data_IF_380840255388
#
_entry.id   IF_380840255388
#
_cell.length_a   1.000
_cell.length_b   1.000
_cell.length_c   1.000
_cell.angle_alpha   90.00
_cell.angle_beta   90.00
_cell.angle_gamma   90.00
#
_symmetry.space_group_name_H-M   'P 1'
#
loop_
_entity.id
_entity.type
_entity.pdbx_description
1 polymer ?
#
# COMPACT_ATOMS: atom_id res chain seq x y z
N UNK A 1 23.73 -12.72 -1.11
CA UNK A 1 23.42 -11.72 -1.85
C UNK A 1 24.27 -10.87 -2.47
N UNK A 2 24.11 -11.34 -3.66
CA UNK A 2 25.19 -11.26 -5.42
C UNK A 2 24.72 -9.84 -5.21
N UNK A 3 25.81 -8.97 -6.26
CA UNK A 3 25.83 -7.72 -6.23
C UNK A 3 24.38 -6.85 -6.87
N UNK A 4 23.85 -7.81 -7.78
CA UNK A 4 22.75 -7.67 -8.73
C UNK A 4 21.38 -7.19 -7.81
N UNK A 5 21.40 -8.63 -6.90
CA UNK A 5 20.61 -8.56 -5.92
C UNK A 5 20.44 -7.71 -4.57
N UNK A 6 21.42 -7.01 -4.52
CA UNK A 6 21.64 -5.81 -3.86
C UNK A 6 20.87 -4.34 -4.15
N UNK A 7 21.52 -4.60 -6.28
CA UNK A 7 21.24 -3.07 -6.44
C UNK A 7 19.77 -3.04 -7.27
N UNK A 8 19.26 -4.21 -7.13
CA UNK A 8 17.88 -4.52 -7.54
C UNK A 8 16.95 -4.11 -6.43
N UNK A 9 17.18 -4.79 -5.22
CA UNK A 9 16.57 -4.66 -3.83
C UNK A 9 16.73 -2.93 -3.58
N UNK A 10 18.39 -2.11 -3.83
CA UNK A 10 17.77 -0.69 -3.46
C UNK A 10 17.00 -0.61 -4.78
N UNK A 11 16.72 -0.07 -5.33
CA UNK A 11 15.82 0.39 -6.72
C UNK A 11 14.51 -0.38 -6.28
N UNK A 12 14.34 -1.33 -6.06
CA UNK A 12 13.07 -1.15 -5.21
C UNK A 12 12.63 -0.74 -4.01
N UNK A 13 13.24 -0.60 -2.93
CA UNK A 13 13.17 0.13 -2.13
C UNK A 13 12.72 1.47 -2.47
N UNK A 14 13.49 2.51 -3.42
CA UNK A 14 14.20 3.63 -3.48
C UNK A 14 12.48 3.75 -4.31
N UNK A 15 12.07 2.82 -5.42
CA UNK A 15 11.07 2.83 -6.07
C UNK A 15 9.63 2.88 -4.50
N UNK A 16 9.92 2.24 -3.81
CA UNK A 16 8.57 2.05 -2.92
C UNK A 16 8.40 3.26 -1.98
N UNK A 17 9.65 4.16 -1.99
CA UNK A 17 9.75 5.05 -0.96
C UNK A 17 9.51 6.68 -1.80
N UNK A 18 9.40 6.41 -3.54
CA UNK A 18 9.17 7.36 -4.00
C UNK A 18 7.53 7.54 -4.04
N UNK A 19 7.07 6.12 -4.37
CA UNK A 19 5.22 6.09 -3.93
C UNK A 19 5.05 6.15 -2.81
N UNK A 20 5.53 6.19 -1.62
CA UNK A 20 4.67 5.86 -0.41
C UNK A 20 5.11 6.78 0.24
N UNK A 21 5.71 7.84 0.13
CA UNK A 21 6.35 9.06 0.63
C UNK A 21 5.63 10.31 0.49
N UNK A 22 5.25 10.53 -1.09
CA UNK A 22 4.70 11.48 -1.51
C UNK A 22 3.22 11.25 -0.70
N UNK A 23 2.37 9.77 -1.28
CA UNK A 23 1.33 9.59 -0.78
C UNK A 23 1.12 9.99 0.99
N UNK A 24 2.04 9.25 1.91
CA UNK A 24 1.71 9.70 3.15
C UNK A 24 1.86 11.07 3.44
N UNK A 25 2.70 11.64 3.04
CA UNK A 25 2.97 13.43 3.34
C UNK A 25 1.39 14.04 2.96
N UNK A 26 1.16 13.56 1.51
CA UNK A 26 -0.24 14.28 1.27
C UNK A 26 -1.46 13.72 2.54
N UNK A 27 -1.52 12.76 2.61
CA UNK A 27 -2.16 12.16 3.49
C UNK A 27 -2.45 12.50 4.84
N UNK A 28 -1.18 12.76 5.50
CA UNK A 28 -0.62 13.58 6.76
C UNK A 28 -1.76 15.07 6.52
N UNK A 29 -1.13 16.10 5.38
CA UNK A 29 -1.39 17.41 5.35
C UNK A 29 -2.72 17.06 5.16
N UNK A 30 -3.63 16.38 4.59
CA UNK A 30 -5.07 17.08 4.30
C UNK A 30 -5.89 16.17 5.76
N UNK A 31 -6.61 17.34 6.09
CA UNK A 31 -7.02 17.08 7.64
C UNK A 31 -8.50 16.35 6.89
N UNK A 32 -8.49 15.47 7.87
CA UNK A 32 -9.78 14.28 8.61
C UNK A 32 -11.04 14.90 8.87
N UNK A 33 -11.92 14.66 7.31
CA UNK A 33 -13.46 14.61 7.45
C UNK A 33 -13.42 13.93 8.28
N UNK A 34 -14.21 13.72 8.99
CA UNK A 34 -14.98 12.69 10.20
C UNK A 34 -15.97 13.20 10.02
N UNK A 35 -17.00 12.05 9.44
CA UNK A 35 -18.16 12.14 9.30
C UNK A 35 -18.99 13.07 10.51
N UNK A 36 -19.48 14.03 10.75
CA UNK A 36 -20.09 14.89 11.41
C UNK A 36 -21.88 14.21 11.45
N UNK A 37 -22.17 13.14 12.96
CA UNK A 37 -23.75 12.75 13.11
C UNK A 37 -23.79 11.75 13.59
N UNK A 38 -24.87 11.39 13.51
CA UNK A 38 -25.16 10.02 14.16
C UNK A 38 -24.26 9.05 13.49
N UNK A 39 -23.77 7.73 14.16
CA UNK A 39 -23.41 6.83 13.35
C UNK A 39 -25.07 5.90 12.52
N UNK A 40 -24.75 5.80 11.27
CA UNK A 40 -26.03 5.18 10.63
C UNK A 40 -25.44 3.67 10.38
N UNK A 41 -25.70 2.53 10.72
CA UNK A 41 -25.27 1.12 10.02
C UNK A 41 -24.75 1.19 8.34
N UNK A 42 -24.53 0.71 8.02
CA UNK A 42 -23.28 0.90 7.01
C UNK A 42 -24.28 -0.53 6.32
N UNK A 43 -24.73 -0.16 4.63
CA UNK A 43 -25.17 -1.50 3.89
C UNK A 43 -23.75 -1.75 3.55
N UNK A 44 -24.22 -3.22 3.09
CA UNK A 44 -22.97 -4.23 2.50
C UNK A 44 -22.76 -3.15 1.16
N UNK A 45 -23.60 -3.00 0.80
CA UNK A 45 -23.16 -2.16 -0.85
C UNK A 45 -21.71 -1.10 -0.48
N UNK A 46 -22.10 -0.55 0.94
CA UNK A 46 -21.52 0.55 0.41
C UNK A 46 -20.12 0.12 1.07
N UNK A 47 -20.16 -0.65 1.78
CA UNK A 47 -18.82 -1.45 2.11
C UNK A 47 -18.46 -2.52 1.50
N UNK A 48 -18.78 -3.11 0.14
CA UNK A 48 -18.27 -3.47 -1.15
C UNK A 48 -17.68 -2.27 -1.94
N UNK A 49 -18.23 -1.30 -2.24
CA UNK A 49 -17.54 -0.27 -3.22
C UNK A 49 -16.81 0.78 -2.29
N UNK A 50 -16.19 0.62 -1.06
CA UNK A 50 -15.31 0.74 -0.45
C UNK A 50 -13.85 -0.09 -0.71
N UNK A 51 -14.41 -1.14 -0.56
CA UNK A 51 -13.38 -1.93 -0.74
C UNK A 51 -12.97 -2.00 -2.37
N UNK A 52 -13.69 -2.13 -3.05
CA UNK A 52 -13.50 -1.84 -4.53
C UNK A 52 -12.37 -0.42 -4.88
N UNK A 53 -13.13 0.61 -4.05
CA UNK A 53 -12.00 1.85 -4.40
C UNK A 53 -10.42 1.53 -3.50
N UNK A 54 -11.00 1.06 -2.32
CA UNK A 54 -8.90 0.71 -2.02
C UNK A 54 -9.02 -0.37 -2.73
N UNK A 55 -9.40 -1.52 -3.64
CA UNK A 55 -8.49 -2.59 -4.64
C UNK A 55 -8.07 -1.79 -5.84
N UNK A 56 -8.82 -0.87 -6.20
CA UNK A 56 -8.29 0.23 -7.34
C UNK A 56 -7.37 1.28 -7.03
N UNK A 57 -7.00 1.71 -5.75
CA UNK A 57 -6.24 2.28 -5.58
C UNK A 57 -4.81 1.22 -5.52
N UNK A 58 -5.08 0.32 -4.92
CA UNK A 58 -3.69 -0.65 -4.67
C UNK A 58 -3.46 -1.24 -6.00
N UNK A 59 -4.47 -1.30 -6.64
CA UNK A 59 -3.91 -1.90 -8.27
C UNK A 59 -3.57 -0.48 -9.02
N UNK A 60 -3.52 0.79 -9.31
CA UNK A 60 -2.82 1.72 -9.62
C UNK A 60 -1.44 1.98 -8.93
N UNK A 61 -1.38 1.73 -7.63
CA UNK A 61 -0.11 1.82 -7.39
C UNK A 61 0.74 0.93 -7.43
N UNK A 62 0.27 -0.48 -7.16
CA UNK A 62 1.08 -2.17 -8.01
C UNK A 62 1.35 -1.96 -8.97
N UNK A 63 0.37 -1.54 -9.89
CA UNK A 63 0.62 -1.38 -11.47
C UNK A 63 1.88 -0.15 -12.02
N UNK A 64 2.12 0.87 -11.38
CA UNK A 64 3.13 2.20 -10.98
C UNK A 64 4.38 1.51 -10.68
N UNK A 65 3.92 1.08 -9.69
CA UNK A 65 5.65 0.25 -8.76
C UNK A 65 5.83 -0.66 -9.90
N UNK A 66 5.35 -1.74 -10.61
CA UNK A 66 5.57 -2.63 -11.50
C UNK A 66 6.07 -2.16 -12.80
N UNK A 67 5.40 -0.82 -13.30
CA UNK A 67 6.28 -0.31 -14.45
C UNK A 67 7.36 0.58 -14.52
N UNK A 68 7.76 1.31 -13.38
CA UNK A 68 9.21 1.58 -12.69
C UNK A 68 10.08 0.63 -12.61
N UNK A 69 9.94 0.05 -11.68
CA UNK A 69 10.69 -1.25 -11.68
C UNK A 69 11.22 -2.08 -13.04
N UNK A 70 10.28 -2.55 -13.91
CA UNK A 70 10.24 -3.18 -15.27
C UNK A 70 10.98 -1.93 -15.78
N UNK A 71 11.38 -0.65 -15.88
CA UNK A 71 11.63 0.55 -16.84
C UNK A 71 13.55 0.27 -16.06
N UNK A 72 13.29 0.68 -14.81
CA UNK A 72 14.76 0.16 -14.34
C UNK A 72 15.57 -0.76 -14.48
N UNK A 73 15.13 -1.80 -14.25
CA UNK A 73 15.75 -3.61 -15.10
C UNK A 73 16.10 -3.32 -16.20
N UNK A 74 15.35 -2.95 -17.03
CA UNK A 74 15.52 -2.80 -18.22
C UNK A 74 16.77 -2.40 -18.84
N UNK A 75 16.81 -1.30 -18.17
CA UNK A 75 18.14 0.09 -18.34
C UNK A 75 18.72 -0.49 -17.61
N UNK A 76 19.15 -0.89 -16.67
CA UNK A 76 20.15 -1.59 -15.97
C UNK A 76 20.65 -2.64 -16.73
N UNK A 77 19.90 -3.74 -17.54
CA UNK A 77 20.41 -4.59 -18.43
C UNK A 77 20.74 -4.40 -19.67
N UNK A 78 20.30 -3.68 -19.94
CA UNK A 78 20.91 -2.99 -21.37
C UNK A 78 21.98 -2.11 -21.28
N UNK A 79 22.49 -1.87 -19.62
CA UNK A 79 24.00 -1.33 -19.49
C UNK A 79 25.22 -2.48 -19.10
N UNK A 80 24.14 -3.83 -18.38
CA UNK A 80 25.36 -4.91 -18.41
C UNK A 80 25.13 -5.82 -18.61
N UNK A 81 25.24 -6.05 -19.96
CA UNK A 81 24.66 -7.41 -21.18
C UNK A 81 25.52 -8.62 -20.68
N UNK A 82 27.16 -8.43 -20.24
CA UNK A 82 27.11 -9.52 -19.63
C UNK A 82 26.72 -9.94 -18.21
N UNK A 83 26.20 -9.78 -17.40
CA UNK A 83 25.69 -10.05 -16.15
C UNK A 83 24.33 -10.31 -16.39
N UNK A 84 23.52 -10.49 -17.51
CA UNK A 84 22.34 -10.52 -18.05
C UNK A 84 21.81 -12.26 -16.90
N UNK A 85 22.23 -12.88 -16.75
CA UNK A 85 21.72 -14.03 -16.30
C UNK A 85 21.87 -13.86 -14.53
N UNK A 86 22.02 -13.49 -13.98
CA UNK A 86 22.35 -12.98 -12.76
C UNK A 86 21.24 -12.41 -12.22
N UNK A 87 20.90 -10.92 -12.85
CA UNK A 87 20.18 -9.70 -13.17
C UNK A 87 18.70 -10.58 -13.56
N UNK A 88 18.37 -11.47 -14.22
CA UNK A 88 17.35 -11.96 -14.32
C UNK A 88 16.91 -12.76 -13.41
N UNK A 89 18.12 -13.48 -12.39
CA UNK A 89 17.54 -14.37 -10.96
C UNK A 89 17.20 -13.50 -10.25
N UNK A 90 17.76 -12.51 -10.20
CA UNK A 90 17.59 -11.22 -9.03
C UNK A 90 15.87 -10.20 -9.53
N UNK A 91 15.82 -10.76 -10.46
CA UNK A 91 14.21 -9.44 -10.63
C UNK A 91 13.27 -10.11 -9.34
N UNK A 92 13.32 -10.79 -10.20
CA UNK A 92 12.02 -12.26 -8.84
C UNK A 92 12.06 -11.82 -7.37
N UNK A 93 12.70 -12.18 -6.91
CA UNK A 93 13.03 -11.83 -5.40
C UNK A 93 12.54 -10.46 -5.22
N UNK A 94 13.41 -9.38 -6.30
CA UNK A 94 13.37 -8.42 -6.01
C UNK A 94 11.78 -6.81 -5.84
N UNK A 95 11.44 -7.71 -6.96
CA UNK A 95 9.94 -7.44 -7.84
C UNK A 95 8.79 -7.65 -6.95
N UNK A 96 8.96 -9.05 -6.35
CA UNK A 96 8.42 -9.55 -5.16
C UNK A 96 7.85 -9.43 -3.98
N UNK A 97 9.51 -8.32 -3.41
CA UNK A 97 9.74 -7.75 -2.26
C UNK A 97 8.90 -6.04 -2.59
N UNK A 98 8.86 -5.52 -3.74
CA UNK A 98 8.63 -4.29 -3.89
C UNK A 98 6.48 -4.12 -4.29
N UNK A 99 6.25 -5.09 -4.41
CA UNK A 99 4.80 -5.53 -4.63
C UNK A 99 4.11 -6.08 -3.34
N UNK A 100 5.13 -6.84 -2.18
CA UNK A 100 4.48 -6.98 -1.24
C UNK A 100 4.69 -5.56 -0.26
N UNK A 101 5.63 -4.97 -0.58
CA UNK A 101 5.96 -3.36 0.36
C UNK A 101 4.86 -3.09 -0.39
N UNK A 102 4.47 -2.30 -1.60
CA UNK A 102 3.48 -1.23 -1.85
C UNK A 102 1.97 -2.27 -1.15
N UNK A 103 1.84 -3.01 -0.94
CA UNK A 103 0.46 -3.53 -0.49
C UNK A 103 0.42 -3.61 1.19
N UNK A 104 1.43 -3.68 1.77
CA UNK A 104 1.67 -3.99 3.39
C UNK A 104 1.48 -2.69 3.41
N UNK A 105 2.06 -1.70 2.92
CA UNK A 105 2.23 -0.33 3.51
C UNK A 105 0.73 0.55 3.15
N UNK A 106 0.28 0.32 2.00
CA UNK A 106 -0.66 0.68 1.80
C UNK A 106 -2.08 0.25 3.14
N UNK A 107 -1.81 -0.63 3.35
CA UNK A 107 -2.79 -0.91 4.54
C UNK A 107 -2.33 -0.18 6.11
N UNK A 108 -1.15 -0.34 6.07
CA UNK A 108 -0.52 0.45 7.46
C UNK A 108 -0.49 1.77 7.45
N UNK A 109 -0.52 2.68 5.83
CA UNK A 109 -0.85 4.17 5.88
C UNK A 109 -3.05 4.36 5.68
N UNK A 110 -3.01 3.48 5.44
CA UNK A 110 -4.64 3.61 5.67
C UNK A 110 -5.38 3.09 7.05
N UNK A 111 -4.89 2.03 7.37
CA UNK A 111 -5.71 2.11 8.69
C UNK A 111 -4.83 2.56 9.97
N UNK A 112 -3.37 2.53 10.12
CA UNK A 112 -3.06 3.00 11.37
C UNK A 112 -2.55 4.39 10.92
N UNK A 113 -2.02 5.22 10.09
CA UNK A 113 -1.72 6.70 9.63
C UNK A 113 -3.14 7.19 9.67
N UNK A 114 -3.83 6.82 9.26
CA UNK A 114 -5.49 7.93 9.05
C UNK A 114 -7.17 7.30 10.06
N UNK A 115 -6.12 5.99 11.12
CA UNK A 115 -6.77 5.82 12.11
C UNK A 115 -8.22 5.00 11.50
N UNK A 116 -8.30 3.87 10.24
CA UNK A 116 -8.84 3.43 9.69
C UNK A 116 -9.56 4.32 8.56
N UNK A 117 -9.40 5.38 8.14
CA UNK A 117 -9.82 5.91 6.95
C UNK A 117 -8.88 5.43 5.60
N UNK A 118 -8.91 4.48 4.76
CA UNK A 118 -8.54 4.65 3.63
C UNK A 118 -9.58 5.52 2.73
N UNK A 119 -8.46 5.19 1.57
CA UNK A 119 -8.94 6.51 0.26
C UNK A 119 -10.66 5.70 -0.03
N UNK A 120 -10.59 4.34 -0.38
CA UNK A 120 -12.21 3.33 -0.47
C UNK A 120 -12.83 4.71 0.72
N UNK A 121 -12.56 4.08 2.11
CA UNK A 121 -13.59 4.11 3.13
C UNK A 121 -14.50 5.98 2.68
N UNK A 122 -12.89 6.46 2.52
CA UNK A 122 -13.01 7.98 2.64
C UNK A 122 -14.25 8.57 1.94
N UNK A 123 -13.95 8.15 0.23
CA UNK A 123 -14.76 8.16 -0.48
C UNK A 123 -16.33 8.43 -0.38
N UNK A 124 -16.94 7.38 0.23
CA UNK A 124 -17.32 6.92 1.09
C UNK A 124 -18.30 7.37 2.31
N UNK A 125 -17.26 8.51 3.06
CA UNK A 125 -17.64 9.04 4.14
C UNK A 125 -17.98 7.41 5.20
N UNK A 126 -17.10 6.54 5.14
CA UNK A 126 -17.39 5.40 6.35
C UNK A 126 -15.87 5.60 7.20
N UNK A 127 -16.32 5.36 8.39
CA UNK A 127 -15.67 5.35 9.56
C UNK A 127 -15.39 3.87 10.07
N UNK A 128 -13.83 3.36 10.57
CA UNK A 128 -14.28 2.43 11.61
C UNK A 128 -14.66 3.26 13.32
N UNK A 129 -15.42 2.85 13.88
CA UNK A 129 -15.48 3.16 14.83
C UNK A 129 -16.34 2.20 16.11
N UNK A 130 -15.65 2.48 17.61
CA UNK A 130 -15.55 1.59 18.55
C UNK A 130 -17.06 1.06 18.84
N UNK A 131 -17.10 0.13 20.40
CA UNK A 131 -18.21 -0.50 20.74
C UNK A 131 -19.34 1.06 21.08
N UNK A 132 -18.96 2.25 21.10
CA UNK A 132 -19.27 3.75 21.58
C UNK A 132 -19.87 4.32 20.74
N UNK A 133 -19.13 4.35 19.48
CA UNK A 133 -19.73 4.82 18.27
C UNK A 133 -18.32 6.03 17.86
N UNK A 134 -17.65 6.21 18.44
CA UNK A 134 -16.63 6.72 18.73
C UNK A 134 -15.34 6.51 17.55
N UNK A 135 -14.97 7.44 17.01
CA UNK A 135 -13.45 6.80 16.09
C UNK A 135 -12.60 5.64 16.46
N UNK A 136 -12.35 4.49 15.61
CA UNK A 136 -11.58 3.53 16.17
C UNK A 136 -9.59 4.15 16.70
N UNK A 137 -9.49 4.22 18.17
CA UNK A 137 -8.37 4.55 18.00
C UNK A 137 -7.20 3.80 17.48
N UNK A 138 -5.80 4.30 17.16
CA UNK A 138 -4.91 4.11 16.66
C UNK A 138 -4.68 2.53 16.68
N UNK A 139 -4.61 2.13 18.34
CA UNK A 139 -4.04 0.66 18.42
C UNK A 139 -5.41 -0.09 17.72
N UNK A 140 -6.61 -0.24 17.86
CA UNK A 140 -7.30 -0.99 17.57
C UNK A 140 -7.19 -1.20 15.81
N UNK A 141 -7.29 0.20 15.19
CA UNK A 141 -7.07 0.04 13.35
C UNK A 141 -5.23 -0.40 13.39
N UNK A 142 -4.57 -0.41 14.48
CA UNK A 142 -3.15 -1.11 14.44
C UNK A 142 -3.63 -2.95 14.34
N UNK A 143 -4.12 -3.42 15.28
CA UNK A 143 -4.52 -4.68 15.06
C UNK A 143 -5.65 -5.20 13.85
N UNK A 144 -6.57 -4.21 13.46
CA UNK A 144 -7.22 -4.39 12.35
C UNK A 144 -6.45 -5.39 11.24
N UNK A 145 -5.56 -4.02 11.05
CA UNK A 145 -4.45 -3.75 10.07
C UNK A 145 -3.57 -5.04 10.04
N UNK A 146 -2.81 -5.72 10.89
CA UNK A 146 -1.85 -6.50 11.44
C UNK A 146 -3.20 -7.72 11.48
N UNK A 147 -4.20 -8.34 11.59
CA UNK A 147 -5.37 -9.04 11.21
C UNK A 147 -5.29 -9.36 9.82
N UNK A 148 -5.28 -8.04 9.27
CA UNK A 148 -5.48 -8.07 7.46
C UNK A 148 -4.23 -8.40 6.97
N UNK A 149 -3.09 -8.28 7.07
CA UNK A 149 -2.16 -8.50 6.95
C UNK A 149 -1.27 -9.78 6.70
N UNK A 150 -1.77 -10.47 8.19
CA UNK A 150 -1.71 -11.98 8.48
C UNK A 150 -2.55 -12.62 7.00
N UNK A 151 -3.58 -12.16 7.49
CA UNK A 151 -4.66 -13.13 6.21
C UNK A 151 -4.48 -13.23 4.96
N UNK A 152 -3.09 -12.10 4.11
CA UNK A 152 -2.67 -12.39 2.94
C UNK A 152 -1.58 -12.99 3.11
N UNK A 153 -1.01 -12.89 4.36
CA UNK A 153 0.56 -14.00 4.19
C UNK A 153 -0.03 -15.54 4.37
N UNK A 154 -1.09 -15.61 5.22
CA UNK A 154 -1.14 -17.36 5.58
C UNK A 154 -2.44 -17.89 4.41
#
# INVERSE_FOLDING_TARGET
MTKQEFILTFISVAIFLVLLVPTLIYKIRRERKLPTGEPVPVTQGQRFMALLGDAMWVGLLTLAGWGLFSGATLGYEFNHVDQKSAIEQAIHPAGSALLLGINVGYVLISLVGRLGVSPGTNSRQLAWVDSTGRPAGRGHTFVIGLAFILSILG
#
